data_IF_224569039326
#
_entry.id   IF_224569039326
#
_cell.length_a   1.000
_cell.length_b   1.000
_cell.length_c   1.000
_cell.angle_alpha   90.00
_cell.angle_beta   90.00
_cell.angle_gamma   90.00
#
_symmetry.space_group_name_H-M   'P 1'
#
loop_
_entity.id
_entity.type
_entity.pdbx_description
1 polymer ?
#
# COMPACT_ATOMS: atom_id res chain seq x y z
N UNK A 1 -13.33 -13.13 17.29
CA UNK A 1 -12.78 -12.38 16.08
C UNK A 1 -11.26 -11.66 15.91
N UNK A 2 -11.15 -10.75 16.71
CA UNK A 2 -10.18 -9.89 17.27
C UNK A 2 -8.57 -10.66 17.36
N UNK A 3 -8.81 -11.96 18.14
CA UNK A 3 -7.55 -12.37 18.80
C UNK A 3 -6.98 -13.14 17.40
N UNK A 4 -8.39 -13.19 16.40
CA UNK A 4 -8.05 -14.31 15.24
C UNK A 4 -7.45 -13.57 14.16
N UNK A 5 -7.64 -12.24 14.18
CA UNK A 5 -7.38 -11.44 13.08
C UNK A 5 -5.93 -11.07 13.63
N UNK A 6 -5.78 -10.43 14.80
CA UNK A 6 -4.34 -10.32 15.52
C UNK A 6 -3.44 -11.54 15.62
N UNK A 7 -3.96 -12.47 15.72
CA UNK A 7 -3.08 -14.04 15.17
C UNK A 7 -2.93 -13.85 14.02
N UNK A 8 -3.07 -13.90 12.48
CA UNK A 8 -3.31 -13.59 11.39
C UNK A 8 -2.30 -12.35 10.89
N UNK A 9 -2.29 -11.30 11.56
CA UNK A 9 -1.75 -10.23 11.29
C UNK A 9 0.07 -10.86 11.66
N UNK A 10 0.26 -11.12 12.54
CA UNK A 10 1.43 -11.64 13.70
C UNK A 10 2.04 -12.47 12.88
N UNK A 11 1.15 -13.40 12.13
CA UNK A 11 1.62 -14.31 11.32
C UNK A 11 2.05 -14.25 9.59
N UNK A 12 1.34 -13.26 9.19
CA UNK A 12 1.31 -12.58 7.98
C UNK A 12 3.27 -11.63 8.19
N UNK A 13 3.40 -11.28 9.32
CA UNK A 13 4.33 -9.97 9.86
C UNK A 13 5.70 -11.01 10.03
N UNK A 14 5.47 -12.17 10.38
CA UNK A 14 6.54 -13.02 10.67
C UNK A 14 7.07 -13.40 9.24
N UNK A 15 6.23 -14.10 8.77
CA UNK A 15 6.52 -14.18 6.97
C UNK A 15 7.14 -13.17 6.73
N UNK A 16 6.72 -12.26 6.35
CA UNK A 16 7.07 -10.81 5.66
C UNK A 16 9.02 -10.73 5.94
N UNK A 17 9.16 -10.48 7.65
CA UNK A 17 10.09 -10.72 8.22
C UNK A 17 11.24 -11.88 7.45
N UNK A 18 10.50 -13.10 7.96
CA UNK A 18 11.72 -14.12 7.29
C UNK A 18 11.75 -14.39 6.00
N UNK A 19 11.05 -13.97 5.01
CA UNK A 19 11.24 -14.07 3.58
C UNK A 19 11.70 -12.60 2.84
N UNK A 20 12.95 -12.43 3.55
CA UNK A 20 12.82 -11.47 2.73
C UNK A 20 13.56 -11.83 0.92
N UNK A 21 13.96 -12.99 0.72
CA UNK A 21 14.12 -12.89 -0.50
C UNK A 21 13.02 -13.15 -1.36
N UNK A 22 11.43 -13.16 -0.87
CA UNK A 22 10.19 -13.11 -1.55
C UNK A 22 10.38 -11.57 -1.64
N UNK A 23 10.43 -10.64 -0.61
CA UNK A 23 10.23 -9.77 -1.16
C UNK A 23 11.46 -8.69 -1.94
N UNK A 24 12.42 -9.17 -2.09
CA UNK A 24 13.20 -9.35 -3.24
C UNK A 24 12.57 -9.94 -4.78
N UNK A 25 12.26 -10.97 -4.87
CA UNK A 25 11.54 -11.49 -6.13
C UNK A 25 10.52 -10.48 -6.39
N UNK A 26 9.85 -9.73 -5.37
CA UNK A 26 8.83 -8.94 -5.77
C UNK A 26 9.16 -7.91 -6.14
N UNK A 27 10.05 -7.18 -6.06
CA UNK A 27 10.74 -5.76 -6.64
C UNK A 27 10.79 -6.24 -7.94
N UNK A 28 11.05 -7.45 -8.59
CA UNK A 28 11.02 -7.50 -10.28
C UNK A 28 10.50 -6.67 -11.17
N UNK A 29 9.02 -6.23 -10.54
CA UNK A 29 8.20 -5.63 -11.53
C UNK A 29 8.10 -4.71 -10.73
N UNK A 30 8.05 -4.51 -9.88
CA UNK A 30 7.45 -3.08 -8.85
C UNK A 30 8.55 -2.50 -7.92
N UNK A 31 8.25 -1.59 -7.05
CA UNK A 31 9.28 -0.76 -6.50
C UNK A 31 8.96 -0.72 -4.97
N UNK A 32 9.62 -1.35 -4.76
CA UNK A 32 9.53 -1.76 -2.48
C UNK A 32 9.93 -0.82 -1.57
N UNK A 33 9.31 -0.60 -0.89
CA UNK A 33 9.99 0.46 0.11
C UNK A 33 9.84 -0.33 1.41
N UNK A 34 10.89 -0.51 2.61
CA UNK A 34 10.83 -1.41 3.98
C UNK A 34 11.50 -0.16 4.53
N UNK A 35 10.58 -0.23 5.52
CA UNK A 35 11.23 0.42 6.87
C UNK A 35 12.24 -0.45 7.92
N UNK A 36 13.15 -0.25 8.25
CA UNK A 36 13.54 -1.28 9.10
C UNK A 36 14.12 -1.24 10.52
N UNK A 37 13.80 -1.77 11.59
CA UNK A 37 14.05 -1.52 12.77
C UNK A 37 15.79 -1.94 12.88
N UNK A 38 17.07 -1.54 13.03
CA UNK A 38 18.37 -2.17 12.85
C UNK A 38 17.61 -3.41 11.54
N UNK A 39 17.86 -4.38 12.04
CA UNK A 39 18.22 -5.52 10.29
C UNK A 39 17.10 -6.13 10.14
N UNK A 40 15.68 -5.41 11.15
CA UNK A 40 14.48 -6.12 11.57
C UNK A 40 13.56 -5.21 10.32
N UNK A 41 13.00 -5.89 9.39
CA UNK A 41 11.83 -5.58 8.76
C UNK A 41 10.64 -5.42 9.26
N UNK A 42 10.13 -3.89 9.24
CA UNK A 42 9.07 -4.10 10.03
C UNK A 42 7.68 -3.44 9.67
N UNK A 43 7.98 -2.75 8.09
CA UNK A 43 7.09 -2.77 7.31
C UNK A 43 7.39 -2.40 6.07
N UNK A 44 6.63 -2.30 5.03
CA UNK A 44 6.59 -2.19 3.29
C UNK A 44 5.81 -1.94 3.05
N UNK A 45 5.50 -1.59 1.76
CA UNK A 45 4.77 -1.16 0.45
C UNK A 45 5.66 -1.20 -0.77
N UNK A 46 4.77 -1.94 -1.71
CA UNK A 46 5.21 -1.90 -2.98
C UNK A 46 4.29 -1.15 -4.00
N UNK A 47 4.46 -0.90 -5.10
CA UNK A 47 3.87 -0.38 -5.83
C UNK A 47 4.30 -0.61 -7.69
N UNK A 48 3.38 -0.46 -8.70
CA UNK A 48 3.87 -1.27 -9.72
C UNK A 48 2.67 -0.83 -10.53
N UNK A 49 2.58 -1.32 -12.19
CA UNK A 49 1.35 -0.50 -12.82
C UNK A 49 0.06 -1.54 -12.57
N UNK A 50 -0.99 -1.10 -12.43
CA UNK A 50 -1.71 -1.34 -12.38
C UNK A 50 -2.43 -2.35 -13.88
N UNK A 51 -2.51 -4.37 -13.78
CA UNK A 51 -2.22 -4.38 -14.73
C UNK A 51 -1.08 -4.18 -15.80
N UNK A 52 -1.34 -3.99 -16.87
CA UNK A 52 -0.50 -3.32 -18.03
C UNK A 52 -0.61 -1.86 -18.17
N UNK A 53 -1.37 -1.03 -17.90
CA UNK A 53 -1.54 0.46 -17.74
C UNK A 53 -0.54 0.73 -17.36
N UNK A 54 0.40 1.62 -18.36
CA UNK A 54 1.60 2.73 -17.69
C UNK A 54 1.21 3.92 -16.88
N UNK A 55 -0.54 4.16 -17.23
CA UNK A 55 -0.85 5.53 -16.43
C UNK A 55 -1.56 5.33 -15.06
N UNK A 56 -1.91 3.82 -15.00
CA UNK A 56 -2.79 3.86 -13.62
C UNK A 56 -1.82 2.44 -12.57
N UNK A 57 -1.82 3.20 -11.44
CA UNK A 57 -0.47 2.16 -10.12
C UNK A 57 -1.84 1.80 -9.28
N UNK A 58 -0.53 0.32 -8.73
CA UNK A 58 -1.56 -0.23 -8.00
C UNK A 58 -0.90 -0.53 -6.38
N UNK A 59 -0.55 -0.06 -5.59
CA UNK A 59 -0.66 -0.70 -4.25
C UNK A 59 -0.47 -2.31 -3.85
N UNK A 60 1.15 -2.66 -3.26
CA UNK A 60 0.75 -4.43 -3.55
C UNK A 60 1.66 -4.36 -1.86
N UNK A 61 1.30 -5.40 -1.38
CA UNK A 61 1.71 -6.00 -0.17
C UNK A 61 2.00 -4.72 0.95
N UNK A 62 1.26 -3.55 1.27
CA UNK A 62 1.44 -2.55 2.30
C UNK A 62 0.89 -3.52 3.87
N UNK A 63 2.11 -3.32 4.63
CA UNK A 63 2.19 -4.00 5.56
C UNK A 63 3.48 -3.24 6.62
N UNK A 64 2.87 -2.70 8.17
CA UNK A 64 2.91 -2.70 9.29
C UNK A 64 3.23 -3.56 10.36
N UNK A 65 3.90 -4.04 11.16
CA UNK A 65 4.02 -4.88 11.88
C UNK A 65 3.26 -4.49 13.19
N UNK A 66 2.61 -5.37 13.59
CA UNK A 66 1.39 -4.89 14.47
C UNK A 66 2.02 -4.15 15.76
N UNK A 67 3.05 -4.25 16.17
CA UNK A 67 4.37 -4.03 17.43
C UNK A 67 4.50 -2.75 16.77
N UNK A 68 4.67 -1.97 15.62
CA UNK A 68 5.31 -0.90 15.32
C UNK A 68 4.25 0.17 15.11
N UNK A 69 2.56 -0.32 15.02
CA UNK A 69 1.86 0.57 14.47
C UNK A 69 1.67 1.60 15.40
N UNK A 70 1.17 2.66 15.08
CA UNK A 70 0.90 3.95 16.02
C UNK A 70 2.37 4.72 16.21
N UNK A 71 2.98 4.51 15.03
CA UNK A 71 4.79 5.42 15.60
C UNK A 71 4.80 6.23 14.07
N UNK A 72 3.50 5.94 13.05
CA UNK A 72 4.02 6.51 12.19
C UNK A 72 4.84 6.17 10.71
N UNK A 73 4.76 4.90 10.84
CA UNK A 73 5.90 4.23 9.99
C UNK A 73 5.05 4.00 8.70
N UNK A 74 3.46 3.55 9.03
CA UNK A 74 2.63 3.67 7.66
C UNK A 74 2.75 5.02 6.94
N UNK A 75 2.64 6.02 7.24
CA UNK A 75 2.93 7.51 6.73
C UNK A 75 4.23 7.96 5.63
N UNK A 76 5.02 7.52 6.68
CA UNK A 76 6.11 7.27 5.94
C UNK A 76 6.34 6.11 4.71
N UNK A 77 6.01 4.92 5.01
CA UNK A 77 5.80 4.03 3.42
C UNK A 77 4.98 4.98 2.73
N UNK A 78 3.89 5.43 2.84
CA UNK A 78 2.55 6.39 1.53
C UNK A 78 3.55 7.26 1.11
N UNK A 79 4.63 8.28 1.91
CA UNK A 79 5.24 9.01 1.75
C UNK A 79 6.09 8.46 0.35
N UNK A 80 6.39 7.48 1.09
CA UNK A 80 7.96 7.02 -0.49
C UNK A 80 7.03 6.18 -1.04
N UNK A 81 5.94 5.47 -1.48
CA UNK A 81 5.64 4.79 -2.68
C UNK A 81 4.81 6.33 -3.60
N UNK A 82 4.07 7.37 -2.92
CA UNK A 82 3.47 8.62 -4.08
C UNK A 82 4.92 9.22 -3.91
N UNK A 83 6.00 9.15 -3.90
CA UNK A 83 6.80 9.97 -4.23
C UNK A 83 7.98 8.84 -5.58
N UNK A 84 7.45 7.66 -5.57
CA UNK A 84 8.11 6.81 -6.57
C UNK A 84 7.36 7.34 -8.04
N UNK A 85 8.59 6.52 -8.74
CA UNK A 85 7.84 7.28 -10.42
C UNK A 85 6.60 6.59 -11.13
N UNK A 86 6.77 5.53 -10.48
CA UNK A 86 4.71 4.43 -10.76
C UNK A 86 3.91 5.54 -10.30
N UNK A 87 4.04 6.32 -9.10
CA UNK A 87 2.78 6.97 -8.45
C UNK A 87 3.08 8.64 -9.46
N UNK A 88 4.06 8.97 -9.70
CA UNK A 88 4.06 10.02 -10.20
C UNK A 88 3.76 10.33 -11.56
N UNK A 89 3.92 9.27 -12.56
CA UNK A 89 3.39 8.74 -13.54
C UNK A 89 2.03 8.45 -13.95
N UNK A 90 1.21 8.10 -12.75
CA UNK A 90 0.02 7.37 -12.78
C UNK A 90 -1.12 8.52 -12.68
N UNK A 91 -2.54 8.68 -13.89
CA UNK A 91 -3.50 9.19 -13.25
C UNK A 91 -4.60 9.05 -12.07
N UNK A 92 -4.07 7.80 -12.09
CA UNK A 92 -4.81 7.01 -10.59
C UNK A 92 -4.17 5.99 -10.41
N UNK A 93 -4.19 6.03 -8.75
CA UNK A 93 -3.52 4.57 -8.07
C UNK A 93 -4.88 4.21 -7.53
N UNK A 94 -4.90 2.23 -7.79
CA UNK A 94 -5.53 1.93 -6.73
C UNK A 94 -4.75 0.72 -5.80
N UNK A 95 -5.83 0.47 -4.80
CA UNK A 95 -5.14 -0.02 -3.84
C UNK A 95 -6.10 -1.10 -3.11
N UNK A 96 -5.95 -2.35 -2.64
CA UNK A 96 -6.58 -3.11 -2.48
C UNK A 96 -6.56 -3.73 -1.45
N UNK A 97 -7.68 -3.02 -0.75
CA UNK A 97 -7.31 -2.57 0.79
C UNK A 97 -8.15 -3.57 2.14
N UNK A 98 -7.32 -3.93 3.15
CA UNK A 98 -8.12 -5.24 3.97
C UNK A 98 -8.79 -3.93 4.41
N UNK A 99 -10.19 -4.26 5.57
CA UNK A 99 -11.30 -3.89 5.62
C UNK A 99 -10.65 -3.12 7.09
N UNK A 100 -9.55 -3.30 7.68
CA UNK A 100 -9.23 -2.68 9.03
C UNK A 100 -8.11 -1.44 8.27
N UNK A 101 -8.10 -1.59 7.01
CA UNK A 101 -6.79 -0.80 6.56
C UNK A 101 -7.56 0.85 5.94
N UNK A 102 -8.90 0.32 5.82
CA UNK A 102 -9.53 1.75 5.01
C UNK A 102 -9.56 2.86 5.33
N UNK A 103 -9.61 3.35 6.73
CA UNK A 103 -9.70 4.54 7.26
C UNK A 103 -8.16 5.14 7.28
N UNK A 104 -7.17 4.35 7.30
CA UNK A 104 -5.61 4.61 6.96
C UNK A 104 -5.71 5.34 5.53
N UNK A 105 -5.87 4.34 4.59
CA UNK A 105 -5.67 5.28 3.60
C UNK A 105 -6.73 5.98 2.91
N UNK A 106 -7.58 6.12 3.53
CA UNK A 106 -8.81 7.38 2.93
C UNK A 106 -7.97 8.71 3.69
N UNK A 107 -7.09 8.97 4.71
CA UNK A 107 -6.48 10.05 5.02
C UNK A 107 -5.60 10.25 4.28
N UNK A 108 -5.38 9.63 3.37
CA UNK A 108 -4.34 10.28 2.25
C UNK A 108 -5.16 10.34 1.35
N UNK A 109 -6.60 10.46 1.11
CA UNK A 109 -7.27 11.05 -0.20
C UNK A 109 -7.80 10.08 -0.91
N UNK A 110 -7.18 8.59 -0.85
CA UNK A 110 -7.79 7.56 -1.45
C UNK A 110 -9.51 7.43 -0.90
N UNK A 111 -10.33 7.20 -1.64
CA UNK A 111 -11.36 6.65 -1.15
C UNK A 111 -12.13 5.85 -2.06
N UNK A 112 -13.36 5.30 -2.15
CA UNK A 112 -14.24 3.85 -2.80
C UNK A 112 -14.21 4.00 -4.14
N UNK A 113 -13.63 3.02 -4.42
CA UNK A 113 -14.14 2.85 -6.20
C UNK A 113 -15.18 2.53 -6.58
N UNK A 114 -15.47 3.27 -7.20
CA UNK A 114 -17.45 3.26 -8.01
C UNK A 114 -18.45 3.70 -6.95
N UNK A 115 -17.88 3.90 -5.43
CA UNK A 115 -18.68 4.37 -4.31
C UNK A 115 -18.86 2.61 -3.95
N UNK A 116 -18.26 2.00 -3.58
CA UNK A 116 -18.66 0.72 -3.31
C UNK A 116 -17.81 -0.06 -2.12
N UNK A 117 -18.41 0.44 -0.83
CA UNK A 117 -17.94 -0.06 0.22
C UNK A 117 -18.03 -1.27 1.09
N UNK A 118 -18.46 -2.07 0.17
CA UNK A 118 -18.26 -3.51 0.53
C UNK A 118 -17.42 -3.92 0.33
N UNK A 119 -16.32 -5.43 0.87
CA UNK A 119 -15.59 -5.86 0.53
C UNK A 119 -16.06 -6.74 -0.76
N UNK A 120 -14.93 -7.35 -1.13
CA UNK A 120 -15.08 -8.37 -2.48
C UNK A 120 -15.09 -9.62 -2.00
N UNK A 121 -14.61 -10.71 -2.96
CA UNK A 121 -14.78 -12.04 -2.53
C UNK A 121 -13.45 -12.28 -1.61
N UNK A 122 -12.49 -11.52 -2.12
CA UNK A 122 -11.26 -11.71 -0.71
C UNK A 122 -11.62 -10.83 0.09
N UNK A 123 -12.44 -10.33 0.37
CA UNK A 123 -12.79 -9.52 1.62
C UNK A 123 -11.48 -8.43 1.63
N UNK A 124 -11.75 -7.61 0.42
CA UNK A 124 -10.80 -6.40 0.26
C UNK A 124 -11.57 -5.52 -0.56
N UNK A 125 -11.31 -3.99 -0.10
CA UNK A 125 -12.25 -2.78 -0.08
C UNK A 125 -11.41 -2.36 -1.01
N UNK A 126 -11.91 -2.06 -2.72
CA UNK A 126 -11.50 -1.58 -3.89
C UNK A 126 -11.08 0.09 -3.37
N UNK A 127 -9.82 0.69 -3.05
CA UNK A 127 -9.85 2.24 -2.59
C UNK A 127 -9.24 3.02 -4.02
N UNK A 128 -8.92 4.03 -4.51
CA UNK A 128 -8.76 4.73 -5.69
C UNK A 128 -8.01 6.18 -4.93
N UNK A 129 -7.30 6.78 -5.90
CA UNK A 129 -7.13 8.14 -6.04
C UNK A 129 -7.12 8.12 -7.27
N UNK A 130 -7.36 9.71 -7.50
CA UNK A 130 -7.24 10.16 -8.92
C UNK A 130 -6.09 11.58 -8.87
N UNK A 131 -5.26 11.39 -9.36
CA UNK A 131 -4.21 12.74 -9.70
C UNK A 131 -4.88 13.70 -10.49
N UNK A 132 -4.92 14.91 -10.03
CA UNK A 132 -5.15 15.83 -11.01
C UNK A 132 -3.97 16.34 -12.03
N UNK A 133 -4.02 16.01 -13.44
CA UNK A 133 -2.83 16.61 -13.63
C UNK A 133 -2.95 18.03 -14.14
N UNK A 134 -4.06 18.56 -14.54
CA UNK A 134 -4.57 19.78 -15.19
C UNK A 134 -4.33 20.90 -13.89
N UNK A 135 -3.65 20.37 -12.45
CA UNK A 135 -3.36 21.27 -11.32
C UNK A 135 -1.56 21.37 -11.98
N UNK A 136 -1.38 20.82 -12.61
CA UNK A 136 0.34 20.64 -12.88
C UNK A 136 0.57 21.33 -14.03
N UNK A 137 -0.39 21.29 -14.49
CA UNK A 137 -0.03 22.45 -15.70
C UNK A 137 -0.96 23.70 -15.96
N UNK A 138 -1.43 24.15 -14.78
CA UNK A 138 -1.64 25.47 -14.44
C UNK A 138 -0.76 25.83 -13.88
N UNK A 139 0.32 25.37 -13.86
CA UNK A 139 1.42 25.95 -13.38
C UNK A 139 1.94 26.59 -13.99
N UNK A 140 2.45 26.21 -15.03
CA UNK A 140 2.92 27.14 -16.14
C UNK A 140 2.88 28.01 -16.95
#
# INVERSE_FOLDING_TARGET
TNIKDYSAERIEADILIFNAQYLVNRMSWTNGYVYCDGEKIVGCGFIGNFWDKKDEACLFTFFVHPDYQGKGIGRQLINAVENDEYFLRSKRIEIPASITAVEFYRKFGYDYKNGVTEPDDEQLVRLEKFRNESIIYGVK
#
